data_IF_750458252383
#
_entry.id   IF_750458252383
#
_cell.length_a   1.000
_cell.length_b   1.000
_cell.length_c   1.000
_cell.angle_alpha   90.00
_cell.angle_beta   90.00
_cell.angle_gamma   90.00
#
_symmetry.space_group_name_H-M   'P 1'
#
loop_
_entity.id
_entity.type
_entity.pdbx_description
1 polymer ?
#
# COMPACT_ATOMS: atom_id res chain seq x y z
N UNK A 1 5.13 3.44 -16.33
CA UNK A 1 5.88 3.38 -15.27
C UNK A 1 5.05 2.28 -14.46
N UNK A 2 5.96 1.16 -14.24
CA UNK A 2 5.32 0.36 -13.15
C UNK A 2 5.92 0.27 -11.27
N UNK A 3 4.93 0.67 -10.79
CA UNK A 3 4.82 0.69 -9.26
C UNK A 3 4.79 -0.30 -8.59
N UNK A 4 6.33 -1.14 -7.68
CA UNK A 4 5.62 -2.57 -6.76
C UNK A 4 5.85 -2.00 -5.51
N UNK A 5 5.48 -2.54 -4.89
CA UNK A 5 5.71 -2.26 -3.30
C UNK A 5 6.16 -3.62 -2.49
N UNK A 6 6.94 -3.75 -1.67
CA UNK A 6 6.84 -5.18 -1.13
C UNK A 6 6.85 -4.91 0.75
N UNK A 7 6.93 -5.73 1.73
CA UNK A 7 7.50 -5.57 3.19
C UNK A 7 8.39 -7.03 3.29
N UNK A 8 9.31 -6.78 4.44
CA UNK A 8 10.11 -7.93 4.70
C UNK A 8 10.82 -8.72 3.71
N UNK A 9 11.11 -8.45 2.73
CA UNK A 9 11.73 -8.82 1.32
C UNK A 9 13.04 -9.72 1.84
N UNK A 10 13.43 -10.98 1.70
CA UNK A 10 14.35 -11.62 2.01
C UNK A 10 15.41 -12.62 0.88
N UNK A 11 16.52 -12.80 0.99
CA UNK A 11 17.21 -13.56 -0.25
C UNK A 11 16.12 -14.94 -0.71
N UNK A 12 15.56 -15.65 0.12
CA UNK A 12 15.28 -16.71 0.18
C UNK A 12 13.15 -16.55 -0.32
N UNK A 13 12.65 -15.54 -0.14
CA UNK A 13 11.49 -15.21 -0.29
C UNK A 13 10.75 -13.79 -0.85
N UNK A 14 10.11 -13.65 -1.67
CA UNK A 14 9.63 -12.47 -1.96
C UNK A 14 7.80 -12.68 -1.55
N UNK A 15 8.20 -12.00 -0.09
CA UNK A 15 6.75 -12.10 0.30
C UNK A 15 6.17 -10.43 -0.34
N UNK A 16 4.74 -10.76 -0.80
CA UNK A 16 3.86 -9.65 -0.97
C UNK A 16 3.05 -9.67 0.13
N UNK A 17 3.45 -8.51 1.06
CA UNK A 17 3.59 -8.22 2.17
C UNK A 17 1.42 -7.65 2.12
N UNK A 18 0.59 -8.40 2.73
CA UNK A 18 -0.68 -7.50 3.26
C UNK A 18 -0.40 -6.12 4.11
N UNK A 19 -1.65 -5.76 3.74
CA UNK A 19 -1.30 -4.53 4.66
C UNK A 19 -1.58 -4.74 6.77
N UNK A 20 -1.98 -5.73 6.94
CA UNK A 20 -1.94 -6.42 8.30
C UNK A 20 -0.41 -6.06 8.47
N UNK A 21 0.61 -6.37 7.77
CA UNK A 21 1.82 -6.23 8.59
C UNK A 21 1.94 -4.26 8.81
N UNK A 22 1.25 -3.75 8.92
CA UNK A 22 1.32 -2.62 8.83
C UNK A 22 0.44 -1.95 10.07
N UNK A 23 -0.46 -2.75 10.43
CA UNK A 23 -1.44 -2.45 11.40
C UNK A 23 -1.20 -3.10 12.67
N UNK A 24 -0.21 -4.04 13.32
CA UNK A 24 0.60 -4.76 14.22
C UNK A 24 2.24 -4.52 14.22
N UNK A 25 1.88 -3.90 15.52
CA UNK A 25 3.59 -3.06 16.39
C UNK A 25 3.83 -2.10 16.73
N UNK A 26 5.00 -1.76 17.21
CA UNK A 26 5.29 0.19 17.49
C UNK A 26 5.00 1.23 16.54
N UNK A 27 4.64 1.89 17.00
CA UNK A 27 4.68 3.57 16.70
C UNK A 27 6.14 3.78 15.56
N UNK A 28 7.59 3.66 15.52
CA UNK A 28 8.20 3.96 14.93
C UNK A 28 8.03 2.83 13.42
N UNK A 29 8.18 1.77 13.85
CA UNK A 29 7.74 0.76 12.25
C UNK A 29 6.47 1.18 11.77
N UNK A 30 5.65 1.83 12.08
CA UNK A 30 4.23 2.57 11.58
C UNK A 30 4.38 3.42 10.56
N UNK A 31 5.52 4.81 11.26
CA UNK A 31 5.88 5.67 10.50
C UNK A 31 6.81 5.69 9.11
N UNK A 32 7.49 4.38 9.50
CA UNK A 32 8.54 3.93 7.91
C UNK A 32 7.81 3.34 6.92
N UNK A 33 6.89 2.46 7.36
CA UNK A 33 6.35 1.81 6.27
C UNK A 33 5.15 2.06 5.72
N UNK A 34 4.56 3.29 6.78
CA UNK A 34 3.26 4.50 5.89
C UNK A 34 4.57 5.04 4.92
N UNK A 35 5.40 5.50 5.20
CA UNK A 35 6.52 6.55 4.44
C UNK A 35 6.60 5.90 3.09
N UNK A 36 7.47 4.54 3.52
CA UNK A 36 7.42 3.64 2.34
C UNK A 36 6.12 3.26 1.13
N UNK A 37 4.95 3.44 1.43
CA UNK A 37 3.54 2.93 0.71
C UNK A 37 3.29 4.52 0.17
N UNK A 38 3.44 5.38 1.03
CA UNK A 38 2.86 6.96 0.46
C UNK A 38 4.08 7.14 -0.93
N UNK A 39 5.48 6.43 -0.78
CA UNK A 39 6.54 6.54 -2.33
C UNK A 39 5.96 6.15 -2.84
N UNK A 40 5.26 4.74 -3.03
CA UNK A 40 4.86 3.71 -4.14
C UNK A 40 3.25 4.52 -4.37
N UNK A 41 2.88 4.82 -3.79
CA UNK A 41 1.54 5.69 -4.45
C UNK A 41 1.57 6.99 -4.47
N UNK A 42 2.70 7.46 -4.33
CA UNK A 42 2.73 9.02 -4.87
C UNK A 42 4.38 9.32 -5.29
N UNK A 43 4.86 8.22 -6.59
CA UNK A 43 6.80 8.69 -6.61
C UNK A 43 7.03 9.56 -6.60
N UNK A 44 6.04 10.86 -7.27
CA UNK A 44 6.59 12.12 -7.19
C UNK A 44 7.02 12.37 -5.71
N UNK A 45 6.43 12.09 -4.99
CA UNK A 45 7.09 12.54 -3.60
C UNK A 45 9.07 12.39 -3.78
N UNK A 46 9.32 10.97 -4.16
CA UNK A 46 10.50 10.76 -4.54
C UNK A 46 11.60 11.91 -5.74
N UNK A 47 10.69 12.30 -6.14
CA UNK A 47 11.24 13.44 -7.08
C UNK A 47 11.57 14.63 -5.93
N UNK A 48 10.57 14.90 -5.33
CA UNK A 48 10.88 15.85 -4.01
C UNK A 48 11.95 15.76 -3.51
N UNK A 49 11.83 14.54 -2.36
CA UNK A 49 12.83 14.13 -1.92
C UNK A 49 14.44 14.20 -2.47
N UNK A 50 14.40 13.47 -3.95
CA UNK A 50 15.85 13.92 -4.23
C UNK A 50 16.10 15.37 -5.00
N UNK A 51 15.30 15.99 -4.59
CA UNK A 51 15.22 17.76 -5.28
C UNK A 51 15.58 18.81 -4.11
N UNK A 52 15.67 17.95 -1.92
CA UNK A 52 16.18 18.43 -1.44
C UNK A 52 17.45 19.21 -1.59
N UNK A 53 17.60 19.99 -1.32
CA UNK A 53 19.39 20.43 -1.17
C UNK A 53 20.34 19.58 -0.89
N UNK A 54 20.51 19.28 0.19
CA UNK A 54 21.44 18.04 0.92
C UNK A 54 21.45 16.50 0.19
N UNK A 55 20.45 16.35 -0.84
CA UNK A 55 20.71 15.13 -1.40
C UNK A 55 20.71 15.77 -3.19
N UNK A 56 20.67 16.65 -3.40
CA UNK A 56 20.99 17.48 -4.77
C UNK A 56 22.55 18.04 -4.84
N UNK A 57 22.81 18.39 -3.76
CA UNK A 57 24.69 18.62 -3.59
C UNK A 57 25.53 16.79 -3.99
N UNK A 58 24.73 16.12 -2.62
CA UNK A 58 25.53 14.77 -2.89
C UNK A 58 25.77 13.82 -4.26
N UNK A 59 23.84 14.03 -4.89
CA UNK A 59 24.03 13.69 -6.08
C UNK A 59 25.36 14.55 -6.85
N UNK A 60 25.16 15.80 -7.32
CA UNK A 60 26.07 16.52 -7.86
C UNK A 60 27.03 15.88 -7.19
N UNK A 61 27.70 15.96 -6.32
CA UNK A 61 29.43 15.42 -5.93
C UNK A 61 29.67 13.99 -6.29
N UNK A 62 28.69 12.89 -6.67
CA UNK A 62 28.98 11.71 -6.88
C UNK A 62 28.02 11.34 -8.29
N UNK A 63 28.60 12.46 -9.54
CA UNK A 63 27.82 12.31 -10.96
C UNK A 63 26.89 11.74 -11.06
N UNK A 64 25.82 11.95 -9.69
CA UNK A 64 24.24 11.31 -10.16
C UNK A 64 23.53 12.37 -10.65
N UNK A 65 23.08 11.84 -11.86
CA UNK A 65 22.00 13.09 -12.33
C UNK A 65 20.62 12.08 -12.14
N UNK A 66 19.96 12.57 -11.15
CA UNK A 66 18.57 11.74 -11.00
C UNK A 66 17.43 12.45 -12.51
N UNK A 67 17.11 11.80 -13.62
CA UNK A 67 16.30 12.02 -14.67
C UNK A 67 15.13 10.75 -14.57
N UNK A 68 13.94 11.25 -14.70
CA UNK A 68 12.73 10.31 -14.41
C UNK A 68 12.36 9.63 -15.71
N UNK A 69 13.18 10.88 -17.05
CA UNK A 69 12.41 10.40 -18.68
C UNK A 69 12.74 8.62 -18.40
N UNK A 70 12.12 8.17 -18.83
CA UNK A 70 12.45 6.62 -19.65
C UNK A 70 12.38 5.48 -18.71
N UNK A 71 11.88 5.94 -16.91
CA UNK A 71 11.54 5.16 -15.96
C UNK A 71 10.12 4.66 -15.88
N UNK A 72 11.34 3.08 -16.28
CA UNK A 72 9.97 1.70 -16.67
C UNK A 72 9.34 1.45 -15.56
N UNK A 73 10.16 1.19 -14.12
CA UNK A 73 10.17 0.40 -13.42
C UNK A 73 10.55 1.42 -11.62
N UNK A 74 9.76 1.28 -10.71
CA UNK A 74 9.87 1.76 -9.33
C UNK A 74 9.75 0.57 -8.41
N UNK A 75 10.30 -0.06 -7.60
CA UNK A 75 10.00 -0.75 -6.44
C UNK A 75 10.35 -0.39 -4.87
N UNK A 76 9.32 0.34 -4.17
CA UNK A 76 9.67 0.12 -2.98
C UNK A 76 9.52 -0.82 -2.05
N UNK A 77 10.46 -0.95 -1.07
CA UNK A 77 10.29 -2.56 -0.31
C UNK A 77 10.82 -1.46 0.94
N UNK A 78 9.99 -2.04 2.25
CA UNK A 78 9.84 -1.83 3.23
C UNK A 78 10.28 -3.01 4.37
N UNK A 79 11.17 -2.44 5.20
CA UNK A 79 12.04 -3.45 5.82
C UNK A 79 12.66 -4.77 5.18
N UNK A 80 13.37 -4.39 4.35
CA UNK A 80 14.05 -5.27 3.85
C UNK A 80 14.95 -6.07 4.62
N UNK A 81 15.02 -7.22 4.78
CA UNK A 81 15.90 -8.43 5.64
C UNK A 81 17.29 -8.24 4.75
N UNK A 82 18.75 -7.86 5.33
CA UNK A 82 19.83 -7.92 4.35
C UNK A 82 19.96 -9.24 4.41
N UNK A 83 21.65 -9.73 4.35
CA UNK A 83 22.34 -10.94 4.22
C UNK A 83 22.43 -11.14 5.69
N UNK A 84 22.94 -9.93 6.00
CA UNK A 84 23.47 -10.11 7.66
C UNK A 84 22.69 -10.39 8.90
N UNK A 85 20.86 -10.88 7.95
CA UNK A 85 19.51 -11.05 8.86
C UNK A 85 19.50 -9.43 9.36
N UNK A 86 19.56 -8.39 9.15
CA UNK A 86 19.40 -7.17 9.46
C UNK A 86 18.26 -6.21 8.91
N UNK A 87 17.65 -5.26 9.25
CA UNK A 87 16.39 -4.79 8.91
C UNK A 87 16.61 -3.24 8.37
N UNK A 88 16.35 -3.38 6.79
CA UNK A 88 16.55 -1.87 6.73
C UNK A 88 14.97 -1.18 6.19
N UNK A 89 14.84 -0.32 7.22
CA UNK A 89 13.49 0.53 6.73
C UNK A 89 12.86 0.83 5.53
N UNK A 90 13.52 1.43 4.55
CA UNK A 90 12.99 1.63 2.95
C UNK A 90 14.11 1.42 2.04
N UNK A 91 14.03 0.53 1.01
CA UNK A 91 14.60 0.60 -0.21
C UNK A 91 13.82 1.22 -1.23
N UNK A 92 14.50 1.71 -1.91
CA UNK A 92 13.73 1.84 -3.18
C UNK A 92 14.62 1.74 -4.48
N UNK A 93 14.26 0.89 -5.73
CA UNK A 93 14.80 0.81 -6.52
C UNK A 93 14.19 1.23 -7.93
N UNK A 94 15.23 2.14 -8.67
CA UNK A 94 14.50 2.71 -9.86
C UNK A 94 15.31 2.21 -11.26
N UNK A 95 14.69 1.40 -11.80
CA UNK A 95 15.17 1.37 -13.07
C UNK A 95 14.58 2.04 -14.39
N UNK A 96 16.01 2.39 -15.20
CA UNK A 96 15.56 2.93 -16.01
C UNK A 96 15.91 2.42 -17.66
N UNK A 97 15.64 2.68 -18.64
CA UNK A 97 15.58 2.10 -19.82
C UNK A 97 15.65 0.27 -19.76
N UNK A 98 15.17 0.32 -19.12
CA UNK A 98 14.87 -1.82 -18.47
C UNK A 98 15.74 -2.54 -17.64
N UNK A 99 17.43 -0.83 -17.24
CA UNK A 99 18.13 -1.56 -16.26
C UNK A 99 18.13 -0.78 -15.26
N UNK A 100 19.09 -1.64 -14.34
CA UNK A 100 19.30 -0.74 -12.95
C UNK A 100 20.23 0.82 -12.71
N UNK A 101 18.82 1.54 -12.00
CA UNK A 101 19.95 3.34 -12.10
C UNK A 101 20.06 3.94 -10.94
N UNK A 102 18.73 3.14 -10.35
CA UNK A 102 18.90 4.50 -8.63
C UNK A 102 18.46 3.22 -8.13
N UNK A 103 18.98 3.31 -6.54
CA UNK A 103 18.70 2.84 -5.17
C UNK A 103 18.85 3.80 -4.10
N UNK A 104 17.52 4.24 -3.52
CA UNK A 104 17.40 5.20 -2.45
C UNK A 104 17.33 4.08 -1.14
N UNK A 105 18.25 3.98 -0.36
CA UNK A 105 18.77 3.64 0.79
C UNK A 105 18.48 4.46 2.35
N UNK A 106 17.26 4.12 2.73
CA UNK A 106 16.79 4.76 3.89
C UNK A 106 16.66 4.28 4.91
N UNK A 107 17.43 4.36 6.10
CA UNK A 107 17.56 4.14 7.65
C UNK A 107 16.55 5.39 8.30
N UNK A 108 15.71 4.98 9.17
CA UNK A 108 14.67 5.83 9.67
C UNK A 108 14.51 5.75 11.01
N UNK A 109 14.69 7.24 11.67
CA UNK A 109 14.40 7.21 13.39
C UNK A 109 13.37 7.86 13.20
N UNK A 110 12.26 7.30 13.94
CA UNK A 110 10.85 7.98 14.82
C UNK A 110 11.04 9.52 15.17
N UNK A 111 10.22 10.12 14.67
CA UNK A 111 9.93 11.40 15.28
C UNK A 111 9.91 11.77 16.90
N UNK A 112 9.58 10.18 17.31
CA UNK A 112 9.59 10.64 18.36
C UNK A 112 10.75 9.69 19.44
N UNK A 113 11.87 9.23 18.73
CA UNK A 113 12.99 8.55 19.17
C UNK A 113 14.08 9.60 19.58
N UNK A 114 14.46 9.67 20.81
CA UNK A 114 15.77 10.30 21.42
C UNK A 114 17.18 10.53 20.63
N UNK A 115 17.24 9.06 20.05
CA UNK A 115 18.52 8.46 19.34
C UNK A 115 19.26 8.82 18.51
N UNK A 116 20.39 9.33 18.99
CA UNK A 116 21.67 9.68 18.16
C UNK A 116 22.02 9.34 16.90
N UNK A 117 21.60 10.54 16.13
CA UNK A 117 21.74 10.34 14.41
C UNK A 117 23.16 9.49 13.75
N UNK A 118 24.13 9.44 14.46
CA UNK A 118 25.63 8.71 14.79
C UNK A 118 24.92 6.56 14.24
N UNK A 119 24.13 6.56 15.60
CA UNK A 119 24.13 5.09 15.46
C UNK A 119 23.52 4.44 14.09
N UNK A 120 22.12 5.31 13.55
CA UNK A 120 21.93 5.16 12.37
C UNK A 120 22.74 5.54 10.76
N UNK A 121 23.28 5.91 11.31
CA UNK A 121 24.47 6.29 9.95
C UNK A 121 25.59 5.12 10.29
N UNK A 122 25.86 4.71 11.22
CA UNK A 122 26.86 3.40 11.62
C UNK A 122 26.04 2.20 10.62
N UNK A 123 24.50 2.12 11.26
CA UNK A 123 24.05 0.59 10.44
C UNK A 123 23.73 1.14 8.85
N UNK A 124 23.44 2.12 8.70
CA UNK A 124 23.37 2.58 6.66
C UNK A 124 24.81 2.33 6.17
N UNK A 125 26.01 2.52 7.12
CA UNK A 125 27.06 2.83 6.48
C UNK A 125 27.20 0.76 6.05
N UNK A 126 27.14 0.03 7.20
CA UNK A 126 27.17 -1.37 7.16
C UNK A 126 26.16 -2.10 5.91
N UNK A 127 25.13 -1.67 5.49
CA UNK A 127 24.05 -1.87 4.76
C UNK A 127 25.01 -1.26 3.28
N UNK A 128 25.79 -0.98 3.20
CA UNK A 128 26.64 -0.15 1.69
C UNK A 128 27.74 -0.88 1.39
N UNK A 129 28.00 -1.71 1.95
CA UNK A 129 28.84 -2.67 1.69
C UNK A 129 28.22 -4.30 0.97
N UNK A 130 28.59 -4.48 -0.40
CA UNK A 130 28.54 -5.28 -1.38
C UNK A 130 27.85 -6.36 -0.97
N UNK A 131 27.96 -7.30 -0.04
CA UNK A 131 27.62 -8.33 0.61
C UNK A 131 26.42 -8.14 1.32
N UNK A 132 25.94 -7.68 1.57
CA UNK A 132 24.58 -7.01 2.73
C UNK A 132 23.76 -6.70 1.51
N UNK A 133 23.54 -6.16 0.47
CA UNK A 133 22.67 -5.82 -0.80
C UNK A 133 23.05 -6.22 -2.08
N UNK A 134 23.79 -7.16 -2.44
CA UNK A 134 23.88 -7.72 -3.37
C UNK A 134 23.33 -7.36 -5.11
N UNK A 135 22.15 -7.48 -4.65
CA UNK A 135 20.91 -6.93 -6.00
C UNK A 135 21.21 -5.48 -6.16
N UNK A 136 21.64 -4.77 -5.45
CA UNK A 136 22.08 -3.01 -5.72
C UNK A 136 23.33 -3.22 -6.40
N UNK A 137 24.68 -4.16 -6.67
CA UNK A 137 25.72 -3.82 -7.16
C UNK A 137 26.04 -3.08 -7.94
N UNK A 138 24.71 -3.30 -9.22
CA UNK A 138 24.24 -2.44 -10.58
C UNK A 138 23.73 -1.25 -10.33
N UNK A 139 23.10 -0.63 -9.54
CA UNK A 139 22.54 0.49 -8.74
C UNK A 139 23.49 1.49 -8.61
N UNK A 140 23.38 2.97 -8.85
CA UNK A 140 23.64 3.90 -7.83
C UNK A 140 23.33 4.42 -6.80
N UNK A 141 23.75 4.48 -5.79
CA UNK A 141 23.52 3.97 -4.45
C UNK A 141 23.50 5.85 -3.50
N UNK A 142 22.24 6.47 -3.20
CA UNK A 142 21.84 7.34 -2.30
C UNK A 142 21.78 6.85 -0.67
N UNK A 143 22.79 7.24 0.29
CA UNK A 143 21.79 6.28 1.44
C UNK A 143 21.79 7.70 1.81
N UNK A 144 20.58 7.36 2.70
CA UNK A 144 19.83 8.83 3.51
C UNK A 144 19.26 7.97 5.13
N UNK A 145 19.86 9.15 6.02
CA UNK A 145 19.15 9.02 6.98
C UNK A 145 18.18 9.79 7.41
N UNK A 146 17.09 9.61 7.66
CA UNK A 146 15.81 10.19 8.08
C UNK A 146 15.48 10.21 9.35
N UNK A 147 15.50 11.21 10.27
CA UNK A 147 15.43 11.90 11.67
C UNK A 147 15.04 13.14 11.72
N UNK A 148 14.70 13.81 13.08
CA UNK A 148 13.81 14.71 13.11
C UNK A 148 15.63 16.38 13.28
N UNK A 149 16.57 15.94 13.77
CA UNK A 149 17.01 17.37 13.87
C UNK A 149 18.30 16.61 12.42
N UNK A 150 19.20 17.88 11.93
CA UNK A 150 19.70 18.10 11.27
C UNK A 150 20.82 17.48 11.58
N UNK A 151 22.03 16.60 11.68
CA UNK A 151 23.10 15.81 11.62
C UNK A 151 24.01 16.48 10.95
N UNK A 152 25.54 16.73 11.40
CA UNK A 152 26.68 17.04 10.13
C UNK A 152 26.94 15.07 10.29
N UNK A 153 26.70 14.55 9.42
CA UNK A 153 27.33 13.20 9.34
C UNK A 153 28.47 13.38 8.48
N UNK A 154 29.23 12.23 7.88
CA UNK A 154 30.21 11.59 6.93
C UNK A 154 30.04 12.26 5.64
N UNK A 155 30.66 12.42 4.72
CA UNK A 155 30.04 12.78 3.02
C UNK A 155 29.94 11.65 2.31
N UNK A 156 29.42 10.84 3.18
CA UNK A 156 28.90 9.27 2.36
C UNK A 156 27.42 9.49 2.50
N UNK A 157 26.66 9.88 3.71
CA UNK A 157 25.56 9.74 4.26
C UNK A 157 25.12 11.09 3.87
N UNK A 158 23.36 11.25 3.42
CA UNK A 158 22.77 11.93 3.57
C UNK A 158 22.19 12.22 4.89
N UNK A 159 21.65 13.30 5.42
CA UNK A 159 20.78 13.47 6.14
C UNK A 159 19.55 14.04 6.01
N UNK A 160 18.20 13.55 5.81
CA UNK A 160 17.00 14.51 5.82
C UNK A 160 15.94 14.54 7.15
N UNK A 161 15.38 15.38 7.54
CA UNK A 161 14.44 16.00 8.11
C UNK A 161 12.81 15.52 7.96
N UNK A 162 12.41 14.98 9.14
CA UNK A 162 11.20 14.82 9.17
C UNK A 162 10.10 15.71 8.28
N UNK A 163 10.63 17.09 8.98
CA UNK A 163 9.91 18.43 8.55
C UNK A 163 10.12 18.26 7.18
N UNK A 164 11.33 18.26 6.60
CA UNK A 164 11.22 18.41 5.22
C UNK A 164 10.09 17.45 4.10
N UNK A 165 10.19 16.06 4.25
CA UNK A 165 8.98 15.49 4.20
C UNK A 165 7.72 16.08 4.54
N UNK A 166 7.29 16.21 5.79
CA UNK A 166 6.18 16.86 6.02
C UNK A 166 5.87 18.17 5.13
N UNK A 167 6.93 19.20 4.64
CA UNK A 167 6.52 20.06 3.86
C UNK A 167 6.26 19.89 2.55
N UNK A 168 6.98 18.79 2.14
CA UNK A 168 6.68 18.24 0.85
C UNK A 168 5.65 17.62 0.61
N UNK A 169 5.30 17.11 1.21
CA UNK A 169 3.26 16.57 1.77
C UNK A 169 2.44 17.78 1.94
N UNK A 170 2.71 18.69 2.96
CA UNK A 170 1.87 19.86 2.99
C UNK A 170 1.31 20.86 1.78
N UNK A 171 2.47 20.83 0.80
CA UNK A 171 2.34 21.62 -0.33
C UNK A 171 1.34 21.19 -1.39
N UNK A 172 1.02 19.80 -1.49
CA UNK A 172 -0.23 19.07 -2.15
C UNK A 172 -1.14 18.94 -1.59
N UNK A 173 -2.29 18.85 -2.77
CA UNK A 173 -3.82 18.80 -2.68
C UNK A 173 -4.55 18.96 -1.28
N UNK A 174 -4.64 19.46 0.01
CA UNK A 174 -5.42 19.09 0.82
C UNK A 174 -7.25 18.80 1.17
N UNK A 175 -7.04 18.04 0.34
CA UNK A 175 -8.47 16.87 0.72
C UNK A 175 -8.46 15.72 1.77
N UNK A 176 -9.33 16.32 3.13
CA UNK A 176 -8.98 15.58 4.36
C UNK A 176 -9.14 13.86 3.88
N UNK A 177 -9.65 13.55 2.83
CA UNK A 177 -9.99 11.94 2.92
C UNK A 177 -8.63 11.36 1.68
N UNK A 178 -7.61 12.43 1.34
CA UNK A 178 -6.61 11.59 0.35
C UNK A 178 -5.76 10.79 1.49
N UNK A 179 -5.35 10.12 0.77
CA UNK A 179 -4.24 9.01 1.61
C UNK A 179 -2.81 9.81 2.04
N UNK A 180 -2.46 10.72 1.37
CA UNK A 180 -1.41 11.41 1.48
C UNK A 180 -1.66 12.61 2.64
N UNK A 181 -2.38 12.98 2.77
CA UNK A 181 -2.94 13.72 4.08
C UNK A 181 -3.18 13.54 5.12
N UNK A 182 -3.50 12.04 4.94
CA UNK A 182 -4.02 11.02 6.25
C UNK A 182 -2.71 10.62 6.97
N UNK A 183 -2.07 10.58 5.73
CA UNK A 183 -0.15 10.40 6.54
C UNK A 183 0.15 11.70 7.06
N UNK A 184 0.24 12.54 6.28
CA UNK A 184 0.68 14.10 7.00
C UNK A 184 0.15 14.61 8.59
N UNK A 185 -1.15 14.42 8.48
CA UNK A 185 -2.02 14.37 9.80
C UNK A 185 -1.25 13.49 10.70
N UNK A 186 -1.20 11.96 10.69
CA UNK A 186 -0.18 11.24 11.68
C UNK A 186 1.20 11.59 12.33
N UNK A 187 1.72 11.93 10.98
CA UNK A 187 2.96 12.34 11.41
C UNK A 187 3.28 13.15 11.66
N UNK A 188 2.19 14.45 12.50
CA UNK A 188 2.50 15.56 12.77
C UNK A 188 1.54 16.10 14.01
N UNK A 189 1.16 14.63 14.32
CA UNK A 189 0.22 14.62 15.61
C UNK A 189 -0.83 15.20 15.73
N UNK A 190 -1.61 15.43 14.50
CA UNK A 190 -3.21 16.36 14.63
C UNK A 190 -4.11 15.70 14.66
N UNK A 191 -3.82 14.12 14.08
CA UNK A 191 -4.70 12.69 14.23
C UNK A 191 -3.38 12.35 14.77
N UNK A 192 -3.77 11.46 16.78
CA UNK A 192 -3.12 10.98 17.38
C UNK A 192 -3.27 9.29 16.11
N UNK A 193 -4.25 9.22 15.44
CA UNK A 193 -4.11 8.14 14.68
C UNK A 193 -3.67 8.29 13.09
N UNK A 194 -3.46 7.32 12.44
CA UNK A 194 -3.58 7.61 11.00
C UNK A 194 -4.82 6.63 10.91
N UNK A 195 -5.60 7.49 10.17
CA UNK A 195 -7.09 6.45 9.66
C UNK A 195 -6.97 5.73 8.43
N UNK A 196 -5.50 5.15 8.90
CA UNK A 196 -5.82 4.25 7.30
C UNK A 196 -6.47 3.33 6.88
N UNK A 197 -6.86 3.44 5.96
CA UNK A 197 -7.67 2.47 4.84
C UNK A 197 -7.90 1.13 5.44
N UNK A 198 -6.71 0.74 6.45
CA UNK A 198 -6.59 -0.33 7.45
C UNK A 198 -7.79 -0.48 8.77
N UNK A 199 -8.26 0.75 8.99
CA UNK A 199 -9.52 0.23 10.39
C UNK A 199 -10.63 0.14 9.63
N UNK A 200 -11.10 0.44 8.38
CA UNK A 200 -12.54 0.26 8.05
C UNK A 200 -12.61 -1.18 7.11
N UNK A 201 -13.48 -1.79 7.37
CA UNK A 201 -13.64 -3.36 6.59
C UNK A 201 -14.85 -2.60 5.25
N UNK A 202 -14.88 -2.82 4.49
CA UNK A 202 -16.49 -2.65 3.69
C UNK A 202 -16.80 -3.97 3.68
N UNK A 203 -18.42 -3.81 4.31
CA UNK A 203 -19.40 -5.00 4.84
C UNK A 203 -20.41 -4.91 3.45
N UNK A 204 -20.42 -5.49 2.56
CA UNK A 204 -21.67 -5.53 1.55
C UNK A 204 -22.66 -6.64 1.74
N UNK A 205 -23.87 -6.63 1.66
CA UNK A 205 -25.00 -7.70 1.60
C UNK A 205 -24.69 -8.45 0.52
N UNK A 206 -24.18 -9.76 0.19
CA UNK A 206 -24.48 -10.54 -1.07
C UNK A 206 -25.52 -10.87 -1.15
N UNK A 207 -25.85 -11.07 -0.43
CA UNK A 207 -27.65 -12.22 -0.32
C UNK A 207 -27.35 -13.71 -1.09
N UNK A 208 -27.77 -13.76 -2.31
CA UNK A 208 -28.00 -14.43 -3.73
C UNK A 208 -26.56 -14.81 -4.52
N UNK A 209 -26.01 -13.43 -4.17
CA UNK A 209 -24.44 -13.59 -5.26
C UNK A 209 -23.49 -14.14 -4.38
N UNK A 210 -24.05 -14.22 -3.13
CA UNK A 210 -22.08 -14.16 -2.15
C UNK A 210 -21.37 -15.68 -2.29
N UNK A 211 -22.34 -16.93 -3.04
CA UNK A 211 -21.74 -18.31 -3.72
C UNK A 211 -20.60 -18.26 -4.89
N UNK A 212 -21.58 -16.96 -6.19
CA UNK A 212 -20.55 -16.57 -6.99
C UNK A 212 -19.17 -15.52 -6.70
N UNK A 213 -19.22 -15.02 -5.69
CA UNK A 213 -18.71 -14.41 -4.99
C UNK A 213 -17.58 -15.13 -4.49
N UNK A 214 -17.34 -15.90 -3.79
CA UNK A 214 -17.02 -17.06 -3.08
C UNK A 214 -15.94 -17.86 -4.16
N UNK A 215 -17.11 -18.61 -5.04
CA UNK A 215 -16.25 -18.92 -6.30
C UNK A 215 -15.60 -18.60 -7.14
N UNK A 216 -15.31 -17.17 -7.88
CA UNK A 216 -14.85 -16.47 -8.54
C UNK A 216 -14.00 -15.30 -7.92
N UNK A 217 -14.13 -15.23 -6.50
CA UNK A 217 -13.26 -14.16 -5.83
C UNK A 217 -13.56 -12.86 -6.95
N UNK A 218 -14.31 -12.58 -7.06
CA UNK A 218 -15.33 -11.29 -8.38
C UNK A 218 -16.43 -11.09 -7.54
N UNK A 219 -16.32 -9.77 -6.93
CA UNK A 219 -17.80 -9.10 -6.56
C UNK A 219 -17.72 -7.84 -7.75
N UNK A 220 -19.14 -7.60 -7.78
CA UNK A 220 -19.84 -6.88 -8.92
C UNK A 220 -21.11 -5.77 -7.79
N UNK A 221 -20.66 -4.96 -8.83
CA UNK A 221 -21.75 -3.33 -8.37
C UNK A 221 -22.01 -2.70 -9.78
N UNK A 222 -23.45 -2.15 -9.89
CA UNK A 222 -23.20 -1.17 -11.07
C UNK A 222 -22.48 0.35 -10.37
N UNK A 223 -21.86 1.07 -11.50
CA UNK A 223 -20.96 1.91 -11.51
C UNK A 223 -22.23 3.36 -11.49
N UNK A 224 -22.67 3.69 -9.77
CA UNK A 224 -23.47 4.66 -9.62
C UNK A 224 -23.08 5.36 -7.99
N UNK A 225 -23.65 6.06 -8.13
CA UNK A 225 -23.68 6.95 -6.98
C UNK A 225 -23.73 6.31 -5.88
N UNK A 226 -25.03 5.26 -5.61
CA UNK A 226 -25.40 4.61 -4.33
C UNK A 226 -24.38 3.28 -4.42
N UNK A 227 -23.24 3.37 -5.29
CA UNK A 227 -22.39 2.10 -4.86
C UNK A 227 -20.80 2.64 -5.05
N UNK A 228 -20.49 4.37 -4.33
CA UNK A 228 -19.31 4.62 -4.55
C UNK A 228 -19.17 4.18 -3.44
N UNK A 229 -17.97 3.51 -2.85
CA UNK A 229 -17.31 2.92 -2.07
C UNK A 229 -16.66 3.93 -1.63
N UNK A 230 -16.17 4.45 -0.22
CA UNK A 230 -14.59 5.05 -0.38
C UNK A 230 -13.77 3.74 -0.48
N UNK A 231 -12.74 3.96 -0.93
CA UNK A 231 -11.49 3.12 -1.44
C UNK A 231 -11.02 2.52 0.02
N UNK A 232 -11.45 1.06 0.25
CA UNK A 232 -10.53 0.08 1.10
C UNK A 232 -9.89 -0.81 0.96
N UNK A 233 -9.44 -1.58 1.83
CA UNK A 233 -8.15 -2.55 1.46
C UNK A 233 -8.86 -3.98 1.96
N UNK A 234 -9.86 -3.62 2.44
CA UNK A 234 -10.79 -4.97 2.53
C UNK A 234 -11.78 -5.47 2.19
N UNK A 235 -12.62 -6.28 1.91
CA UNK A 235 -14.13 -6.34 1.80
C UNK A 235 -14.69 -7.70 2.39
N UNK A 236 -15.71 -7.58 2.97
CA UNK A 236 -16.63 -9.13 3.32
C UNK A 236 -17.76 -9.03 3.06
N UNK A 237 -18.37 -10.03 2.82
CA UNK A 237 -19.78 -10.35 2.60
C UNK A 237 -20.75 -10.49 3.27
N UNK A 238 -21.80 -10.00 3.93
CA UNK A 238 -23.05 -10.36 5.04
C UNK A 238 -23.91 -11.54 4.12
N UNK A 239 -24.07 -13.00 4.91
CA UNK A 239 -24.91 -13.57 3.68
C UNK A 239 -26.49 -13.32 4.77
N UNK A 240 -27.22 -13.95 4.02
CA UNK A 240 -29.25 -13.95 4.43
C UNK A 240 -28.88 -14.70 5.50
N UNK A 241 -30.25 -13.77 6.45
CA UNK A 241 -30.39 -14.11 8.01
C UNK A 241 -29.75 -14.23 8.93
N UNK A 242 -29.44 -12.70 8.93
CA UNK A 242 -28.51 -12.04 10.29
C UNK A 242 -27.54 -11.49 9.83
N UNK A 243 -27.05 -11.67 8.73
CA UNK A 243 -25.57 -10.74 8.13
C UNK A 243 -24.29 -11.18 8.48
N UNK A 244 -24.44 -12.44 8.85
CA UNK A 244 -23.17 -13.38 9.26
C UNK A 244 -21.88 -12.77 8.14
N UNK A 245 -20.58 -13.08 8.64
CA UNK A 245 -19.76 -12.65 7.56
C UNK A 245 -18.71 -13.75 7.77
N UNK A 246 -18.41 -14.36 6.52
CA UNK A 246 -17.60 -15.62 7.04
C UNK A 246 -16.48 -15.56 6.80
N UNK A 247 -15.59 -14.46 5.67
CA UNK A 247 -14.48 -14.57 5.07
C UNK A 247 -14.40 -12.53 4.87
N UNK A 248 -12.94 -12.20 5.24
CA UNK A 248 -12.53 -10.98 4.98
C UNK A 248 -11.64 -11.84 3.73
N UNK A 249 -11.66 -10.47 2.63
CA UNK A 249 -11.40 -10.65 1.41
C UNK A 249 -10.50 -9.37 1.08
N UNK A 250 -8.63 -9.84 0.57
CA UNK A 250 -8.12 -8.27 0.29
C UNK A 250 -8.83 -7.99 -0.99
N UNK A 251 -9.45 -6.69 -1.52
CA UNK A 251 -9.35 -5.94 -2.95
C UNK A 251 -8.05 -5.79 -3.37
N UNK A 252 -8.28 -7.02 -4.56
CA UNK A 252 -6.78 -6.97 -5.05
C UNK A 252 -6.36 -5.28 -6.15
N UNK A 253 -7.87 -5.04 -6.83
CA UNK A 253 -8.06 -4.18 -8.00
C UNK A 253 -9.80 -3.90 -7.98
N UNK A 254 -9.81 -2.96 -8.68
CA UNK A 254 -11.37 -2.12 -9.13
C UNK A 254 -11.21 -1.69 -10.16
N UNK A 255 -12.13 -2.61 -11.45
CA UNK A 255 -12.04 -2.18 -12.69
C UNK A 255 -13.18 -1.99 -12.90
N UNK A 256 -13.56 -1.24 -14.12
CA UNK A 256 -14.90 -0.67 -15.06
C UNK A 256 -14.78 -0.99 -16.23
N UNK A 257 -16.11 -1.42 -16.56
CA UNK A 257 -16.14 -2.05 -18.11
C UNK A 257 -17.65 -2.45 -18.45
N UNK A 258 -18.30 -2.59 -19.25
CA UNK A 258 -19.82 -3.18 -19.63
C UNK A 258 -19.40 -4.22 -19.74
N UNK A 259 -20.04 -5.23 -19.14
CA UNK A 259 -19.77 -6.38 -19.08
C UNK A 259 -19.99 -7.40 -20.62
N UNK A 260 -21.04 -6.84 -21.59
CA UNK A 260 -21.78 -7.47 -22.36
C UNK A 260 -20.84 -7.05 -23.54
N UNK A 261 -20.00 -6.16 -23.69
CA UNK A 261 -19.43 -5.67 -24.90
C UNK A 261 -18.06 -6.57 -24.69
N UNK A 262 -17.87 -7.35 -25.97
CA UNK A 262 -16.42 -8.45 -26.58
C UNK A 262 -15.29 -7.19 -26.12
N UNK A 263 -15.19 -5.58 -26.50
CA UNK A 263 -14.25 -4.94 -26.81
C UNK A 263 -13.88 -4.70 -25.28
N UNK A 264 -14.85 -4.13 -24.21
CA UNK A 264 -14.17 -4.08 -23.23
C UNK A 264 -14.12 -5.00 -22.20
N UNK A 265 -14.61 -6.20 -22.53
CA UNK A 265 -13.94 -7.35 -21.90
C UNK A 265 -12.15 -7.77 -22.24
N UNK A 266 -12.10 -7.57 -23.48
CA UNK A 266 -10.75 -7.67 -23.65
C UNK A 266 -9.91 -6.84 -23.40
N UNK A 267 -10.06 -5.18 -23.65
CA UNK A 267 -9.27 -4.33 -22.72
C UNK A 267 -9.19 -4.58 -21.12
N UNK A 268 -10.22 -5.36 -20.63
CA UNK A 268 -10.03 -5.63 -19.20
C UNK A 268 -9.01 -6.67 -18.98
N UNK A 269 -8.92 -7.53 -19.46
CA UNK A 269 -7.91 -8.68 -19.77
C UNK A 269 -6.60 -8.18 -19.75
N UNK A 270 -5.76 -7.21 -20.91
CA UNK A 270 -4.91 -7.05 -21.43
C UNK A 270 -4.47 -5.59 -20.14
N UNK A 271 -5.85 -4.48 -19.34
CA UNK A 271 -5.21 -4.25 -18.57
C UNK A 271 -4.63 -4.88 -17.27
N UNK A 272 -5.42 -6.12 -16.63
CA UNK A 272 -4.75 -7.38 -15.69
C UNK A 272 -3.55 -7.78 -16.03
N UNK A 273 -3.56 -8.10 -17.08
CA UNK A 273 -2.34 -9.19 -17.67
C UNK A 273 -2.35 -9.71 -16.91
N UNK A 274 -3.18 -10.73 -16.20
CA UNK A 274 -2.87 -12.38 -15.18
C UNK A 274 -3.69 -13.16 -15.65
N UNK A 275 -3.35 -14.12 -16.23
CA UNK A 275 -3.86 -15.23 -16.87
C UNK A 275 -5.06 -15.97 -15.80
N UNK A 276 -4.64 -16.04 -14.80
CA UNK A 276 -5.27 -16.76 -13.62
C UNK A 276 -6.85 -15.87 -13.46
N UNK A 277 -6.55 -14.52 -13.19
CA UNK A 277 -7.89 -13.58 -12.62
C UNK A 277 -8.43 -13.32 -13.90
N UNK A 278 -7.89 -13.45 -14.92
CA UNK A 278 -9.01 -13.22 -16.19
C UNK A 278 -9.58 -14.15 -16.80
N UNK A 279 -9.16 -15.58 -16.17
CA UNK A 279 -9.85 -16.66 -16.43
C UNK A 279 -11.37 -16.95 -15.12
N UNK A 280 -11.02 -16.40 -14.02
CA UNK A 280 -12.08 -15.93 -12.75
C UNK A 280 -13.15 -15.32 -13.54
N UNK A 281 -12.65 -13.88 -13.78
CA UNK A 281 -13.44 -12.86 -14.43
C UNK A 281 -14.77 -12.35 -15.70
N UNK A 282 -13.78 -13.90 -16.64
CA UNK A 282 -14.57 -14.55 -17.58
C UNK A 282 -15.68 -15.29 -17.25
N UNK A 283 -15.19 -16.35 -16.71
CA UNK A 283 -15.92 -17.31 -16.25
C UNK A 283 -17.18 -16.61 -15.07
N UNK A 284 -17.16 -16.15 -13.84
CA UNK A 284 -18.28 -14.63 -13.34
C UNK A 284 -19.01 -14.67 -14.04
N UNK A 285 -18.41 -13.22 -15.42
CA UNK A 285 -19.40 -12.61 -16.67
C UNK A 285 -20.25 -13.99 -17.01
N UNK A 286 -19.12 -15.26 -17.36
CA UNK A 286 -20.52 -16.21 -18.37
C UNK A 286 -21.32 -16.36 -17.72
N UNK A 287 -21.24 -17.17 -16.22
CA UNK A 287 -22.34 -17.41 -15.10
C UNK A 287 -23.50 -16.70 -14.68
N UNK A 288 -22.72 -15.18 -14.62
CA UNK A 288 -23.79 -13.94 -14.31
C UNK A 288 -24.74 -13.77 -15.48
N UNK A 289 -24.47 -13.77 -16.35
CA UNK A 289 -25.81 -14.14 -18.03
C UNK A 289 -26.45 -13.00 -17.62
N UNK A 290 -25.51 -11.56 -18.12
CA UNK A 290 -25.98 -9.99 -18.17
C UNK A 290 -26.52 -10.09 -19.28
N UNK A 291 -27.72 -8.84 -18.84
CA UNK A 291 -29.23 -8.88 -19.79
C UNK A 291 -28.54 -7.25 -20.14
N UNK A 292 -28.05 -6.27 -19.42
CA UNK A 292 -28.12 -4.95 -19.82
C UNK A 292 -26.63 -4.54 -19.73
N UNK A 293 -26.98 -3.33 -20.80
CA UNK A 293 -25.51 -2.94 -21.39
C UNK A 293 -24.97 -1.96 -20.57
N UNK A 294 -24.99 -2.13 -19.19
CA UNK A 294 -24.42 -1.45 -18.09
C UNK A 294 -23.52 -1.35 -18.12
N UNK A 295 -22.58 -0.30 -17.58
CA UNK A 295 -21.02 -0.43 -16.86
C UNK A 295 -21.16 -1.03 -15.83
N UNK A 296 -20.78 -1.94 -14.94
CA UNK A 296 -20.24 -2.59 -14.50
C UNK A 296 -18.75 -1.81 -13.12
N UNK A 297 -18.81 -2.16 -11.52
CA UNK A 297 -17.41 -2.34 -11.27
C UNK A 297 -17.07 -3.79 -10.73
N UNK A 298 -16.36 -3.78 -10.84
CA UNK A 298 -15.91 -5.11 -10.67
C UNK A 298 -14.52 -5.10 -10.01
N UNK A 299 -14.94 -5.85 -8.19
CA UNK A 299 -13.63 -6.00 -7.68
C UNK A 299 -13.33 -7.61 -7.61
N UNK A 300 -11.85 -7.01 -7.98
CA UNK A 300 -11.40 -8.39 -8.39
C UNK A 300 -10.63 -8.97 -6.53
N UNK A 301 -11.16 -10.00 -5.88
CA UNK A 301 -10.02 -10.03 -4.75
C UNK A 301 -8.92 -11.24 -5.03
N UNK A 302 -7.89 -11.12 -3.76
CA UNK A 302 -6.89 -11.80 -3.96
C UNK A 302 -7.20 -13.10 -3.39
N UNK A 303 -6.80 -14.23 -4.20
CA UNK A 303 -6.77 -15.54 -3.66
C UNK A 303 -5.95 -16.08 -2.67
N UNK A 304 -5.17 -15.77 -2.30
CA UNK A 304 -4.00 -16.03 -1.40
C UNK A 304 -4.04 -15.41 0.06
N UNK A 305 -4.34 -14.02 -0.07
CA UNK A 305 -5.50 -13.26 1.22
C UNK A 305 -6.44 -13.10 1.20
N UNK A 306 -6.80 -14.50 1.83
CA UNK A 306 -8.02 -14.84 2.60
C UNK A 306 -8.18 -14.92 3.71
N UNK A 307 -9.29 -14.57 4.47
CA UNK A 307 -9.05 -14.83 6.00
C UNK A 307 -10.34 -15.26 6.59
N UNK A 308 -10.27 -16.51 7.20
CA UNK A 308 -12.12 -17.05 7.70
C UNK A 308 -12.19 -16.50 9.28
N UNK A 309 -13.08 -16.07 8.93
CA UNK A 309 -13.55 -14.79 10.49
C UNK A 309 -13.91 -16.17 11.20
N UNK A 310 -13.67 -16.86 12.32
CA UNK A 310 -13.91 -17.82 13.42
C UNK A 310 -15.38 -17.36 14.34
N UNK A 311 -15.02 -16.07 14.76
CA UNK A 311 -16.04 -15.44 15.59
C UNK A 311 -17.08 -15.12 14.53
N UNK A 312 -17.39 -15.28 13.59
CA UNK A 312 -18.31 -14.88 12.86
C UNK A 312 -19.31 -14.06 12.80
N UNK A 313 -18.61 -12.66 12.79
CA UNK A 313 -19.34 -11.42 12.86
C UNK A 313 -20.55 -10.85 12.40
N UNK A 314 -21.48 -10.55 12.96
CA UNK A 314 -22.55 -9.76 11.99
C UNK A 314 -22.99 -8.56 12.63
N UNK A 315 -23.65 -8.02 12.02
CA UNK A 315 -24.10 -6.84 13.13
C UNK A 315 -25.16 -7.01 13.83
N UNK A 316 -25.43 -5.89 14.62
CA UNK A 316 -26.37 -6.23 16.07
C UNK A 316 -27.85 -6.03 15.34
N UNK A 317 -28.30 -5.44 13.97
CA UNK A 317 -29.16 -5.00 13.56
C UNK A 317 -29.16 -5.19 11.71
N UNK A 318 -29.86 -6.10 11.50
CA UNK A 318 -29.99 -6.59 9.72
C UNK A 318 -29.61 -5.06 8.94
N UNK A 319 -28.84 -4.94 8.21
CA UNK A 319 -28.49 -3.52 7.43
C UNK A 319 -28.32 -3.87 5.84
N UNK A 320 -29.53 -2.99 5.16
CA UNK A 320 -29.81 -3.46 3.60
C UNK A 320 -28.73 -2.94 2.97
N UNK A 321 -28.09 -2.09 3.01
CA UNK A 321 -26.47 -1.06 2.92
C UNK A 321 -25.81 -1.69 3.03
N UNK A 322 -24.56 -1.13 2.01
CA UNK A 322 -23.25 -1.23 2.27
C UNK A 322 -22.84 -0.59 4.10
N UNK A 323 -21.89 -1.34 4.68
CA UNK A 323 -21.69 -0.48 6.32
C UNK A 323 -20.05 -0.61 6.46
N UNK A 324 -19.43 0.40 6.79
CA UNK A 324 -18.11 -0.03 7.11
C UNK A 324 -17.79 -0.21 8.78
N UNK A 325 -17.19 -1.28 9.00
CA UNK A 325 -16.30 -1.50 10.61
C UNK A 325 -15.33 -1.46 10.80
N UNK A 326 -14.96 -1.91 11.97
CA UNK A 326 -13.59 -1.25 12.68
C UNK A 326 -13.24 -2.84 12.19
N UNK A 327 -12.05 -2.94 11.29
CA UNK A 327 -10.95 -4.42 11.37
C UNK A 327 -11.51 -4.87 12.41
N UNK A 328 -10.26 -4.45 13.78
CA UNK A 328 -10.22 -5.26 14.84
C UNK A 328 -11.85 -5.89 14.97
N UNK A 329 -12.97 -5.12 15.38
CA UNK A 329 -14.00 -5.50 15.56
C UNK A 329 -14.52 -6.91 14.92
N UNK A 330 -13.88 -6.83 13.16
CA UNK A 330 -14.36 -7.80 12.28
C UNK A 330 -13.73 -8.95 12.58
N UNK A 331 -12.31 -8.87 13.19
CA UNK A 331 -11.39 -10.01 13.70
C UNK A 331 -12.06 -10.59 14.92
N UNK A 332 -12.33 -9.69 15.87
CA UNK A 332 -12.68 -10.38 17.36
C UNK A 332 -13.93 -10.18 18.05
N UNK A 333 -15.04 -9.66 17.47
CA UNK A 333 -16.00 -9.30 17.85
C UNK A 333 -17.24 -10.04 17.12
N UNK A 334 -18.27 -10.88 18.03
CA UNK A 334 -18.84 -11.77 17.03
C UNK A 334 -20.32 -10.37 16.67
N UNK A 335 -20.31 -9.44 17.33
CA UNK A 335 -21.55 -8.32 17.26
C UNK A 335 -20.42 -6.83 16.90
N UNK A 336 -20.57 -6.61 15.96
CA UNK A 336 -19.61 -5.35 15.51
C UNK A 336 -20.76 -3.92 15.52
N UNK A 337 -19.90 -2.86 15.28
CA UNK A 337 -21.12 -1.73 15.49
C UNK A 337 -20.33 -0.70 14.34
N UNK A 338 -21.10 -0.59 13.23
CA UNK A 338 -20.56 0.50 12.21
C UNK A 338 -19.06 1.65 12.97
N UNK A 339 -18.10 1.90 11.76
CA UNK A 339 -17.28 2.67 11.71
C UNK A 339 -17.67 3.70 12.20
N UNK A 340 -18.60 4.70 11.66
CA UNK A 340 -19.02 5.53 12.15
C UNK A 340 -19.84 6.05 13.43
N UNK A 341 -20.29 5.39 14.62
CA UNK A 341 -20.30 5.11 15.69
C UNK A 341 -19.07 5.69 17.05
N UNK A 342 -17.76 5.84 16.16
CA UNK A 342 -16.85 5.75 16.77
C UNK A 342 -16.19 7.32 16.45
N UNK A 343 -16.62 8.22 15.35
CA UNK A 343 -15.68 9.09 15.04
C UNK A 343 -16.24 10.61 15.78
#
# INVERSE_FOLDING_TARGET
MKTVFRIYENKNAKFESSIFDMINGNKETKQTKGLAYILKEYPDIIKDILSIETVKDYTKNKKIQPNWNNTNKIEVIAEKITTSRKRLDILIKIDKDKKPFLAIIIEAKSIKSNIKPIDASIQLQKYLHADELPELEKYKKIPIVLTNYKTILTNEIITIRWAEIINIISKRNKDNNDLLWQYYNFITGVNKDMNFYEKEVLSIPAGKTIDLVQKYLIYECPDRKEYRYKKTIFVTFRANGGGTMEKLYKIKDVIVFNPTLKSDIDRANEYINDKKINERLNKFISESNYKDSEEKKFYILADDEVIELKNKPRPARNNVKFTYYRLADILTQKIVKPASMFN
#
